data_IF_215833236008
#
_entry.id   IF_215833236008
#
_cell.length_a   1.000
_cell.length_b   1.000
_cell.length_c   1.000
_cell.angle_alpha   90.00
_cell.angle_beta   90.00
_cell.angle_gamma   90.00
#
_symmetry.space_group_name_H-M   'P 1'
#
loop_
_entity.id
_entity.type
_entity.pdbx_description
1 polymer ?
#
# COMPACT_ATOMS: atom_id res chain seq x y z
N UNK A 1 5.44 2.56 -32.81
CA UNK A 1 3.78 2.24 -32.51
C UNK A 1 3.18 3.23 -31.82
N UNK A 2 1.94 3.54 -32.09
CA UNK A 2 1.32 4.36 -30.56
C UNK A 2 0.93 3.68 -29.90
N UNK A 3 1.12 3.94 -28.85
CA UNK A 3 0.35 3.39 -27.22
C UNK A 3 -0.93 4.31 -27.10
N UNK A 4 -2.06 3.40 -27.11
CA UNK A 4 -3.31 4.40 -27.07
C UNK A 4 -4.05 3.26 -25.77
N UNK A 5 -4.31 3.97 -24.59
CA UNK A 5 -5.38 4.05 -23.28
C UNK A 5 -6.42 4.31 -23.64
N UNK A 6 -7.68 3.50 -23.42
CA UNK A 6 -8.94 4.04 -23.57
C UNK A 6 -9.88 3.44 -22.42
N UNK A 7 -11.04 4.24 -22.04
CA UNK A 7 -11.76 3.21 -20.74
C UNK A 7 -13.48 3.33 -21.64
N UNK A 8 -13.87 1.94 -21.09
CA UNK A 8 -15.39 2.45 -21.50
C UNK A 8 -15.94 1.34 -20.42
N UNK A 9 -17.23 2.31 -19.70
CA UNK A 9 -18.44 2.10 -19.07
C UNK A 9 -19.03 0.44 -19.28
N UNK A 10 -18.35 0.10 -18.66
CA UNK A 10 -19.09 -1.88 -18.81
C UNK A 10 -20.46 -2.09 -19.49
N UNK A 11 -21.50 -1.31 -18.97
CA UNK A 11 -22.44 -1.16 -19.32
C UNK A 11 -23.48 -0.75 -21.23
N UNK A 12 -22.36 -0.13 -21.42
CA UNK A 12 -21.85 -0.15 -23.12
C UNK A 12 -21.01 -0.67 -23.63
N UNK A 13 -20.37 -1.81 -23.18
CA UNK A 13 -19.15 -2.78 -23.30
C UNK A 13 -20.26 -3.85 -23.89
N UNK A 14 -19.32 -4.82 -25.44
CA UNK A 14 -20.00 -5.65 -25.74
C UNK A 14 -19.93 -6.80 -25.01
N UNK A 15 -20.51 -8.11 -24.93
CA UNK A 15 -20.55 -8.99 -24.24
C UNK A 15 -19.13 -9.42 -24.02
N UNK A 16 -17.92 -9.60 -25.37
CA UNK A 16 -17.11 -10.43 -25.52
C UNK A 16 -16.36 -9.71 -24.68
N UNK A 17 -16.47 -8.13 -24.36
CA UNK A 17 -15.42 -7.78 -23.79
C UNK A 17 -15.53 -7.50 -22.51
N UNK A 18 -16.88 -8.11 -22.15
CA UNK A 18 -16.89 -7.84 -20.54
C UNK A 18 -16.79 -8.81 -19.90
N UNK A 19 -16.85 -10.36 -20.84
CA UNK A 19 -16.12 -11.83 -20.49
C UNK A 19 -14.47 -11.76 -20.16
N UNK A 20 -14.16 -10.76 -21.02
CA UNK A 20 -12.48 -11.00 -21.00
C UNK A 20 -12.18 -10.02 -19.53
N UNK A 21 -12.58 -8.76 -19.81
CA UNK A 21 -12.53 -8.12 -18.51
C UNK A 21 -12.74 -8.42 -17.31
N UNK A 22 -14.10 -9.59 -17.10
CA UNK A 22 -14.10 -10.55 -15.72
C UNK A 22 -13.04 -11.56 -15.82
N UNK A 23 -12.75 -12.24 -16.93
CA UNK A 23 -11.35 -12.88 -17.16
C UNK A 23 -10.22 -12.65 -16.52
N UNK A 24 -9.92 -11.34 -16.81
CA UNK A 24 -8.67 -10.44 -15.84
C UNK A 24 -9.20 -10.69 -14.59
N UNK A 25 -10.10 -10.30 -13.99
CA UNK A 25 -11.06 -10.00 -12.65
C UNK A 25 -10.48 -11.29 -11.87
N UNK A 26 -10.90 -12.57 -12.26
CA UNK A 26 -10.95 -13.96 -11.83
C UNK A 26 -9.42 -14.23 -11.87
N UNK A 27 -8.65 -13.96 -12.32
CA UNK A 27 -7.12 -14.24 -12.42
C UNK A 27 -6.59 -13.19 -11.52
N UNK A 28 -6.95 -12.08 -10.96
CA UNK A 28 -6.38 -10.91 -10.21
C UNK A 28 -6.22 -10.99 -8.85
N UNK A 29 -7.96 -11.17 -8.52
CA UNK A 29 -8.65 -11.27 -7.16
C UNK A 29 -7.92 -12.45 -5.91
N UNK A 30 -7.48 -12.33 -5.43
CA UNK A 30 -7.89 -13.75 -4.29
C UNK A 30 -9.10 -14.04 -4.50
N UNK A 31 -9.44 -15.80 -4.17
CA UNK A 31 -10.23 -16.39 -4.10
C UNK A 31 -10.64 -15.93 -3.11
N UNK A 32 -11.01 -15.76 -2.09
CA UNK A 32 -11.85 -15.19 -0.67
C UNK A 32 -12.17 -13.75 -0.48
N UNK A 33 -11.34 -13.23 -1.56
CA UNK A 33 -11.86 -11.68 -1.39
C UNK A 33 -12.38 -11.58 -3.06
N UNK A 34 -13.14 -12.42 -3.83
CA UNK A 34 -13.82 -12.25 -5.04
C UNK A 34 -15.49 -11.86 -5.11
N UNK A 35 -15.71 -11.12 -5.69
CA UNK A 35 -17.20 -10.76 -5.78
C UNK A 35 -17.80 -12.01 -7.05
N UNK A 36 -18.45 -12.70 -6.99
CA UNK A 36 -19.48 -13.62 -8.04
C UNK A 36 -19.35 -12.59 -9.42
N UNK A 37 -18.69 -13.17 -10.29
CA UNK A 37 -19.15 -12.80 -11.60
C UNK A 37 -20.39 -12.76 -12.25
N UNK A 38 -21.40 -13.67 -11.49
CA UNK A 38 -22.76 -13.40 -11.82
C UNK A 38 -23.07 -12.41 -11.51
N UNK A 39 -23.13 -12.08 -9.91
CA UNK A 39 -23.25 -10.53 -9.24
C UNK A 39 -22.82 -9.71 -10.10
N UNK A 40 -21.60 -9.82 -10.58
CA UNK A 40 -21.02 -8.23 -11.07
C UNK A 40 -21.86 -7.92 -12.32
N UNK A 41 -22.02 -8.92 -13.29
CA UNK A 41 -22.44 -8.95 -14.31
C UNK A 41 -23.87 -8.75 -14.33
N UNK A 42 -25.11 -9.30 -13.24
CA UNK A 42 -26.07 -8.79 -12.55
C UNK A 42 -26.00 -7.20 -12.57
N UNK A 43 -25.40 -6.63 -11.72
CA UNK A 43 -25.31 -4.96 -11.06
C UNK A 43 -24.98 -4.29 -12.89
N UNK A 44 -23.89 -4.66 -13.33
CA UNK A 44 -23.81 -4.09 -14.98
C UNK A 44 -25.14 -4.04 -15.69
N UNK A 45 -25.97 -5.03 -15.48
CA UNK A 45 -27.31 -4.97 -16.45
C UNK A 45 -28.30 -4.37 -15.98
N UNK A 46 -28.34 -4.49 -14.59
CA UNK A 46 -29.57 -4.23 -13.87
C UNK A 46 -29.18 -2.76 -13.30
N UNK A 47 -29.91 -1.84 -13.38
CA UNK A 47 -30.13 -0.43 -12.38
C UNK A 47 -30.90 -1.05 -10.87
N UNK A 48 -30.36 -1.30 -10.08
CA UNK A 48 -30.47 -1.29 -8.63
C UNK A 48 -30.98 0.09 -8.40
N UNK A 49 -32.31 -0.19 -7.41
CA UNK A 49 -32.28 1.47 -6.59
C UNK A 49 -32.27 1.82 -5.12
N UNK A 50 -30.30 2.21 -5.24
CA UNK A 50 -29.82 2.31 -4.26
C UNK A 50 -29.23 3.79 -4.22
N UNK A 51 -28.80 4.16 -2.72
CA UNK A 51 -28.43 5.35 -2.70
C UNK A 51 -27.18 5.47 -2.95
N UNK A 52 -26.08 4.39 -3.07
CA UNK A 52 -24.90 4.27 -3.34
C UNK A 52 -24.89 4.81 -5.34
N UNK A 53 -23.76 4.80 -5.64
CA UNK A 53 -23.42 4.67 -7.36
C UNK A 53 -22.62 3.89 -7.62
N UNK A 54 -22.93 2.71 -8.33
CA UNK A 54 -21.85 1.57 -8.96
C UNK A 54 -21.38 2.43 -10.10
N UNK A 55 -19.89 2.14 -10.28
CA UNK A 55 -19.51 2.57 -11.69
C UNK A 55 -18.75 1.27 -12.41
N UNK A 56 -18.60 0.83 -13.23
CA UNK A 56 -17.61 -0.62 -14.08
C UNK A 56 -17.41 -0.04 -14.97
N UNK A 57 -16.00 -0.21 -15.22
CA UNK A 57 -15.27 0.10 -16.33
C UNK A 57 -14.68 -0.94 -16.67
N UNK A 58 -14.28 -1.14 -18.19
CA UNK A 58 -13.14 -1.95 -19.23
C UNK A 58 -12.40 -0.89 -19.55
N UNK A 59 -11.09 -1.52 -19.55
CA UNK A 59 -9.58 -0.64 -19.75
C UNK A 59 -9.50 -1.38 -21.44
N UNK A 60 -9.07 -0.43 -22.52
CA UNK A 60 -8.26 -0.87 -23.63
C UNK A 60 -6.86 -0.38 -24.03
N UNK A 61 -6.11 -1.60 -24.26
CA UNK A 61 -4.43 -0.97 -24.47
C UNK A 61 -4.86 -1.26 -26.08
N UNK A 62 -4.57 0.02 -26.67
CA UNK A 62 -4.45 -0.35 -28.87
C UNK A 62 -5.44 -1.45 -28.67
N UNK A 63 -7.23 -1.28 -28.17
CA UNK A 63 -8.17 -1.90 -28.79
C UNK A 63 -8.35 -3.11 -28.33
N UNK A 64 -7.62 -3.71 -27.43
CA UNK A 64 -7.62 -4.51 -26.68
C UNK A 64 -7.83 -4.57 -25.11
N UNK A 65 -8.51 -5.93 -24.74
CA UNK A 65 -9.27 -5.70 -23.47
C UNK A 65 -7.95 -5.93 -22.18
N UNK A 66 -7.60 -5.03 -21.47
CA UNK A 66 -6.61 -5.69 -20.43
C UNK A 66 -6.91 -5.25 -19.02
N UNK A 67 -8.05 -4.91 -18.92
CA UNK A 67 -8.28 -4.75 -17.38
C UNK A 67 -10.12 -3.94 -16.83
N UNK A 68 -10.69 -4.34 -15.72
CA UNK A 68 -11.53 -4.27 -15.22
C UNK A 68 -11.06 -3.66 -13.76
N UNK A 69 -12.46 -2.53 -13.57
CA UNK A 69 -12.56 -2.05 -12.39
C UNK A 69 -13.86 -1.92 -11.99
N UNK A 70 -14.17 -1.71 -10.98
CA UNK A 70 -14.96 -1.71 -9.98
C UNK A 70 -15.15 -0.57 -8.87
N UNK A 71 -16.22 0.66 -8.94
CA UNK A 71 -16.45 1.82 -8.21
C UNK A 71 -17.40 1.63 -7.16
N UNK A 72 -17.55 2.54 -6.69
CA UNK A 72 -18.89 2.39 -5.78
C UNK A 72 -18.93 4.09 -4.93
N UNK A 73 -19.59 5.28 -5.15
CA UNK A 73 -19.58 6.20 -4.66
C UNK A 73 -20.93 6.27 -3.50
N UNK A 74 -20.17 6.31 -2.24
CA UNK A 74 -20.73 6.47 -0.96
C UNK A 74 -21.53 7.79 -0.35
N UNK A 75 -22.59 9.05 -0.78
CA UNK A 75 -22.82 9.56 -0.90
C UNK A 75 -23.26 10.33 0.51
N UNK A 76 -22.90 9.34 1.80
CA UNK A 76 -23.51 10.36 3.09
C UNK A 76 -21.92 11.05 3.52
N UNK A 77 -21.25 9.93 3.06
CA UNK A 77 -19.25 10.74 3.50
C UNK A 77 -18.41 11.45 2.40
N UNK A 78 -19.75 11.16 0.87
CA UNK A 78 -18.81 11.53 -0.25
C UNK A 78 -17.65 10.86 -0.27
N UNK A 79 -17.49 9.31 -0.43
CA UNK A 79 -16.60 8.62 -0.45
C UNK A 79 -16.53 7.51 -1.91
N UNK A 80 -15.41 7.79 -2.49
CA UNK A 80 -15.14 6.82 -3.40
C UNK A 80 -14.23 5.97 -3.00
N UNK A 81 -15.38 4.51 -3.01
CA UNK A 81 -14.67 3.16 -2.76
C UNK A 81 -14.08 2.71 -4.32
N UNK A 82 -12.92 2.63 -4.00
CA UNK A 82 -11.71 1.78 -5.01
C UNK A 82 -12.22 0.04 -4.92
N UNK A 83 -12.93 -0.59 -5.06
CA UNK A 83 -13.07 -1.68 -4.85
C UNK A 83 -12.52 -3.22 -5.38
N UNK A 84 -12.34 -3.02 -7.08
CA UNK A 84 -11.19 -3.56 -7.52
C UNK A 84 -10.97 -2.76 -9.00
N UNK A 85 -9.83 -2.70 -9.47
CA UNK A 85 -9.02 -2.43 -10.61
C UNK A 85 -8.04 -3.26 -10.91
N UNK A 86 -8.49 -4.07 -11.80
CA UNK A 86 -7.90 -5.21 -12.28
C UNK A 86 -6.87 -4.75 -13.46
N UNK A 87 -5.71 -5.18 -13.77
CA UNK A 87 -5.09 -5.31 -15.11
C UNK A 87 -4.60 -6.79 -15.32
N UNK A 88 -4.59 -6.54 -16.53
CA UNK A 88 -3.98 -8.36 -17.09
C UNK A 88 -2.27 -8.63 -17.08
N UNK A 89 -1.74 -7.75 -16.25
CA UNK A 89 -0.38 -7.54 -16.12
C UNK A 89 0.16 -6.50 -15.36
N UNK A 90 0.33 -7.01 -13.92
CA UNK A 90 0.63 -6.04 -13.12
C UNK A 90 1.78 -4.92 -13.57
N UNK A 91 0.99 -3.67 -13.66
CA UNK A 91 1.90 -2.61 -14.34
C UNK A 91 1.99 -1.24 -14.06
N UNK A 92 2.61 -1.10 -13.43
CA UNK A 92 2.43 0.28 -13.01
C UNK A 92 1.95 1.63 -14.19
N UNK A 93 2.35 1.72 -14.70
CA UNK A 93 1.92 2.26 -16.05
C UNK A 93 0.76 2.11 -16.32
N UNK A 94 0.13 1.14 -16.76
CA UNK A 94 -1.28 0.09 -16.71
C UNK A 94 -2.10 0.84 -16.12
N UNK A 95 -1.50 0.64 -14.56
CA UNK A 95 -2.41 0.74 -13.73
C UNK A 95 -2.54 2.03 -13.37
N UNK A 96 -1.81 3.21 -12.79
CA UNK A 96 -1.96 4.50 -13.11
C UNK A 96 -2.52 5.27 -14.05
N UNK A 97 -2.66 4.74 -15.58
CA UNK A 97 -3.29 5.17 -16.65
C UNK A 97 -4.72 5.00 -16.38
N UNK A 98 -4.97 3.57 -15.92
CA UNK A 98 -6.25 3.54 -15.71
C UNK A 98 -7.17 4.03 -14.73
N UNK A 99 -6.63 4.33 -13.35
CA UNK A 99 -7.06 4.86 -12.40
C UNK A 99 -7.38 5.99 -12.67
N UNK A 100 -6.29 7.26 -13.28
CA UNK A 100 -6.91 8.17 -12.89
C UNK A 100 -7.33 8.55 -14.25
N UNK A 101 -7.84 7.86 -15.21
CA UNK A 101 -8.80 7.95 -16.72
C UNK A 101 -10.24 7.57 -16.16
N UNK A 102 -10.47 6.69 -15.17
CA UNK A 102 -11.63 6.48 -14.68
C UNK A 102 -11.59 7.58 -13.63
N UNK A 103 -11.11 8.00 -12.84
CA UNK A 103 -11.06 8.42 -11.63
C UNK A 103 -12.21 10.30 -12.33
N UNK A 104 -10.85 10.43 -13.23
CA UNK A 104 -11.56 11.88 -14.00
C UNK A 104 -13.13 11.58 -14.36
N UNK A 105 -13.42 10.46 -15.16
CA UNK A 105 -14.31 10.46 -15.54
C UNK A 105 -15.45 10.05 -14.69
N UNK A 106 -15.41 9.44 -13.49
CA UNK A 106 -16.46 9.43 -12.06
C UNK A 106 -16.64 11.02 -11.65
N UNK A 107 -15.37 11.61 -11.30
CA UNK A 107 -15.57 13.05 -10.78
C UNK A 107 -16.35 13.97 -11.56
N UNK A 108 -16.09 13.83 -13.28
CA UNK A 108 -17.00 14.42 -14.17
C UNK A 108 -18.54 13.95 -13.97
N UNK A 109 -18.67 12.71 -14.08
CA UNK A 109 -19.96 12.42 -13.80
C UNK A 109 -20.46 13.07 -12.51
N UNK A 110 -19.93 12.68 -11.59
CA UNK A 110 -20.77 13.27 -10.14
C UNK A 110 -21.02 14.40 -10.03
N UNK A 111 -20.03 15.22 -10.42
CA UNK A 111 -20.11 17.03 -10.84
C UNK A 111 -21.22 17.50 -11.55
N UNK A 112 -21.72 16.87 -12.51
CA UNK A 112 -22.54 16.89 -13.34
C UNK A 112 -24.23 16.94 -12.20
N UNK A 113 -24.09 15.99 -11.72
CA UNK A 113 -25.54 15.87 -10.54
C UNK A 113 -24.92 16.57 -9.17
N UNK A 114 -24.18 17.34 -9.56
CA UNK A 114 -23.80 18.14 -8.01
C UNK A 114 -23.44 17.30 -6.69
N UNK A 115 -22.77 16.30 -7.24
CA UNK A 115 -22.01 15.46 -6.08
C UNK A 115 -20.30 15.52 -6.13
N UNK A 116 -19.74 15.42 -5.15
CA UNK A 116 -18.57 15.62 -4.98
C UNK A 116 -17.85 14.24 -4.09
N UNK A 117 -16.51 14.26 -4.62
CA UNK A 117 -15.31 13.04 -3.50
C UNK A 117 -14.85 13.56 -2.75
N UNK A 118 -15.11 13.85 -1.65
CA UNK A 118 -13.94 14.12 -0.47
C UNK A 118 -12.78 13.16 -0.25
N UNK A 119 -13.15 11.92 -0.26
CA UNK A 119 -12.22 10.89 0.05
C UNK A 119 -12.33 9.96 -1.13
N UNK A 120 -11.22 8.96 -1.14
CA UNK A 120 -10.50 8.20 -1.87
C UNK A 120 -10.59 6.86 -0.90
N UNK A 121 -11.25 5.66 -1.07
CA UNK A 121 -11.04 4.24 0.03
C UNK A 121 -10.85 3.32 -0.74
N UNK A 122 -9.89 2.19 -0.14
CA UNK A 122 -9.99 0.86 -0.81
C UNK A 122 -9.29 0.15 0.47
N UNK A 123 -9.35 -1.36 0.26
CA UNK A 123 -9.37 -1.74 1.30
C UNK A 123 -8.30 -2.92 0.69
N UNK A 124 -7.82 -3.51 1.68
CA UNK A 124 -6.07 -3.89 1.86
C UNK A 124 -5.95 -5.21 2.97
N UNK A 125 -5.94 -6.31 2.44
CA UNK A 125 -5.97 -7.77 3.47
C UNK A 125 -4.66 -7.78 4.45
N UNK A 126 -5.10 -8.10 5.34
CA UNK A 126 -4.23 -8.87 6.50
C UNK A 126 -4.08 -10.02 6.36
N UNK A 127 -3.98 -10.68 5.47
CA UNK A 127 -4.26 -12.14 5.83
C UNK A 127 -2.48 -12.44 5.43
N UNK A 128 -1.83 -13.69 6.38
CA UNK A 128 -0.65 -13.95 6.91
C UNK A 128 -0.15 -15.33 6.78
N UNK A 129 0.53 -15.54 6.35
CA UNK A 129 1.18 -16.87 6.91
C UNK A 129 3.00 -16.31 6.90
N UNK A 130 3.29 -16.93 8.00
CA UNK A 130 4.99 -16.71 7.65
C UNK A 130 5.42 -15.24 8.90
N UNK A 131 3.98 -14.49 9.05
CA UNK A 131 5.00 -13.02 9.45
C UNK A 131 4.58 -12.34 8.11
N UNK A 132 4.28 -13.14 6.86
CA UNK A 132 3.99 -12.31 5.69
C UNK A 132 2.54 -11.98 5.15
N UNK A 133 2.24 -11.20 4.73
CA UNK A 133 1.22 -10.85 3.87
C UNK A 133 1.04 -11.83 2.46
N UNK A 134 0.01 -12.30 2.38
CA UNK A 134 -0.02 -13.49 1.24
C UNK A 134 -0.63 -13.22 0.46
N UNK A 135 -1.92 -11.62 0.59
CA UNK A 135 -2.83 -11.63 -0.55
C UNK A 135 -1.92 -10.75 -1.49
N UNK A 136 -1.74 -11.32 -2.78
CA UNK A 136 -1.30 -10.82 -3.64
C UNK A 136 -1.45 -9.47 -4.24
N UNK A 137 -2.81 -9.48 -4.47
CA UNK A 137 -3.18 -8.02 -5.11
C UNK A 137 -3.36 -6.87 -3.99
N UNK A 138 -3.66 -7.21 -3.06
CA UNK A 138 -3.45 -6.61 -1.38
C UNK A 138 -1.87 -5.54 -1.66
N UNK A 139 -1.27 -6.52 -1.93
CA UNK A 139 0.45 -6.38 -1.86
C UNK A 139 0.96 -5.36 -3.09
N UNK A 140 0.39 -6.04 -4.32
CA UNK A 140 0.39 -4.83 -5.13
C UNK A 140 -0.04 -3.52 -4.97
N UNK A 141 -1.32 -3.43 -4.34
CA UNK A 141 -1.98 -2.23 -4.22
C UNK A 141 -0.93 -0.91 -3.23
N UNK A 142 -0.56 -1.86 -1.89
CA UNK A 142 0.29 -1.12 -1.12
C UNK A 142 1.15 -0.41 -1.74
N UNK A 143 1.88 -1.03 -3.04
CA UNK A 143 3.24 -0.50 -3.84
C UNK A 143 2.52 0.53 -4.51
N UNK A 144 1.68 0.35 -5.36
CA UNK A 144 1.18 1.56 -6.20
C UNK A 144 0.25 2.45 -5.27
N UNK A 145 -0.55 2.25 -4.14
CA UNK A 145 -0.95 3.69 -3.65
C UNK A 145 0.09 4.09 -2.56
N UNK A 146 1.55 4.02 -2.38
CA UNK A 146 2.40 4.43 -1.81
C UNK A 146 2.90 5.70 -2.70
N UNK A 147 2.71 5.78 -3.85
CA UNK A 147 2.67 6.76 -4.95
C UNK A 147 1.69 7.87 -5.36
N UNK A 148 0.76 7.26 -4.75
CA UNK A 148 -0.95 8.39 -5.06
C UNK A 148 -1.58 8.91 -3.75
N UNK A 149 -0.37 8.87 -2.49
CA UNK A 149 -0.42 9.46 -1.09
C UNK A 149 -1.64 9.03 -0.28
N UNK A 150 -1.64 7.53 -0.34
CA UNK A 150 -2.71 6.89 0.46
C UNK A 150 -2.44 6.80 1.65
N UNK A 151 -2.71 6.93 3.00
CA UNK A 151 -2.40 6.36 3.86
C UNK A 151 -3.30 5.31 4.44
N UNK A 152 -2.50 4.53 5.46
CA UNK A 152 -3.57 3.09 6.10
C UNK A 152 -3.80 3.93 6.95
N UNK A 153 -5.09 3.48 7.85
CA UNK A 153 -5.93 3.55 8.57
C UNK A 153 -5.46 1.87 9.62
N UNK A 154 -4.22 1.53 10.48
CA UNK A 154 -4.02 1.10 11.02
C UNK A 154 -4.68 0.31 12.15
N UNK A 155 -5.93 -0.20 12.02
CA UNK A 155 -6.92 -0.28 12.62
C UNK A 155 -7.95 -0.82 11.77
N UNK A 156 -8.03 -3.02 11.72
CA UNK A 156 -8.49 -4.21 11.49
C UNK A 156 -9.41 -3.71 11.50
N UNK A 157 -10.44 -4.02 10.43
CA UNK A 157 -11.61 -4.17 10.01
C UNK A 157 -11.96 -5.50 9.50
N UNK A 158 -13.18 -5.85 9.88
CA UNK A 158 -13.50 -7.10 9.42
C UNK A 158 -14.13 -7.40 8.18
N UNK A 159 -13.60 -7.24 7.20
CA UNK A 159 -14.11 -7.27 5.44
C UNK A 159 -15.25 -8.48 5.60
N UNK A 160 -16.23 -8.16 4.89
CA UNK A 160 -17.08 -9.98 4.74
C UNK A 160 -16.71 -10.07 3.53
N UNK A 161 -17.18 -11.37 3.55
CA UNK A 161 -17.00 -12.29 2.14
C UNK A 161 -18.12 -13.45 2.17
N UNK A 162 -19.33 -12.90 1.08
CA UNK A 162 -20.50 -14.04 1.02
C UNK A 162 -20.07 -15.36 0.03
N UNK A 163 -20.28 -16.27 0.28
CA UNK A 163 -20.23 -17.40 -0.61
C UNK A 163 -21.19 -18.28 0.03
N UNK A 164 -22.12 -19.15 -0.72
CA UNK A 164 -23.00 -20.04 -0.50
C UNK A 164 -24.49 -19.93 0.59
N UNK A 165 -24.54 -18.99 0.53
CA UNK A 165 -25.28 -18.42 1.78
C UNK A 165 -24.70 -18.01 3.18
N UNK A 166 -23.63 -18.22 3.06
CA UNK A 166 -22.46 -18.17 4.24
C UNK A 166 -21.77 -16.44 4.65
N UNK A 167 -21.59 -16.32 5.36
CA UNK A 167 -20.54 -15.02 5.28
C UNK A 167 -20.04 -15.13 6.47
N UNK A 168 -18.36 -15.16 6.04
CA UNK A 168 -17.04 -15.24 6.37
C UNK A 168 -16.51 -13.73 6.56
N UNK A 169 -15.38 -13.81 7.92
CA UNK A 169 -14.84 -12.35 7.99
C UNK A 169 -13.36 -12.67 7.91
N UNK A 170 -12.76 -11.59 7.10
CA UNK A 170 -11.49 -11.57 7.12
C UNK A 170 -10.86 -10.16 7.71
N UNK A 171 -9.62 -10.17 8.14
CA UNK A 171 -9.10 -8.80 8.71
C UNK A 171 -8.22 -7.84 7.60
N UNK A 172 -8.74 -6.92 7.78
CA UNK A 172 -8.29 -6.13 6.58
C UNK A 172 -8.44 -4.24 6.99
N UNK A 173 -7.27 -3.42 6.69
CA UNK A 173 -6.85 -2.39 7.00
C UNK A 173 -7.79 -1.42 5.77
N UNK A 174 -8.37 -0.36 5.90
CA UNK A 174 -8.47 0.68 5.17
C UNK A 174 -7.37 1.52 4.79
N UNK A 175 -7.08 1.94 3.45
CA UNK A 175 -6.41 2.54 2.69
C UNK A 175 -7.11 4.19 2.67
N UNK A 176 -6.95 5.55 2.90
CA UNK A 176 -7.52 6.30 2.60
C UNK A 176 -6.59 7.75 1.88
N UNK A 177 -7.25 8.62 0.84
CA UNK A 177 -6.75 9.33 0.40
C UNK A 177 -7.69 10.56 0.20
N UNK A 178 -7.58 11.79 0.28
CA UNK A 178 -8.25 13.07 0.32
C UNK A 178 -8.03 13.25 -1.11
N UNK A 179 -9.55 13.41 -2.06
CA UNK A 179 -10.08 13.78 -3.13
C UNK A 179 -9.13 15.04 -3.37
N UNK A 180 -8.34 15.28 -4.28
CA UNK A 180 -7.95 16.78 -4.55
C UNK A 180 -7.12 17.09 -4.21
N UNK A 181 -6.36 16.15 -3.15
CA UNK A 181 -5.29 17.29 -2.58
C UNK A 181 -3.84 17.34 -2.60
N UNK A 182 -3.71 18.44 -3.01
CA UNK A 182 -1.59 18.34 -3.63
C UNK A 182 -1.20 18.66 -2.48
N UNK A 183 -1.58 18.70 -1.08
CA UNK A 183 -0.53 18.48 0.22
C UNK A 183 -0.51 17.34 0.87
N UNK A 184 0.75 17.30 1.18
CA UNK A 184 1.03 15.68 1.85
C UNK A 184 0.96 16.32 3.41
N UNK A 185 -0.23 16.15 4.00
CA UNK A 185 -0.99 16.50 5.01
C UNK A 185 -1.36 15.16 5.74
N UNK A 186 -0.42 15.08 7.03
CA UNK A 186 -0.80 13.87 7.95
C UNK A 186 -2.58 14.02 8.38
N UNK A 187 -3.42 13.55 8.10
CA UNK A 187 -5.03 13.56 8.62
C UNK A 187 -5.03 13.05 9.91
N UNK A 188 -5.29 13.92 10.56
CA UNK A 188 -5.91 13.10 12.18
C UNK A 188 -7.07 12.64 11.88
N UNK A 189 -7.57 11.33 11.85
CA UNK A 189 -8.84 10.63 11.64
C UNK A 189 -9.60 10.66 13.31
N UNK A 190 -10.70 11.39 13.64
CA UNK A 190 -10.76 10.85 14.93
C UNK A 190 -12.21 9.35 15.17
N UNK A 191 -12.10 8.98 15.79
CA UNK A 191 -12.92 7.50 16.05
C UNK A 191 -14.53 7.85 15.80
N UNK A 192 -15.20 8.76 15.75
CA UNK A 192 -16.09 9.03 15.12
C UNK A 192 -16.45 8.77 13.73
N UNK A 193 -15.22 9.83 12.40
CA UNK A 193 -15.42 9.40 11.19
C UNK A 193 -14.83 8.04 11.12
N UNK A 194 -13.99 7.27 12.01
CA UNK A 194 -14.04 5.61 11.17
C UNK A 194 -15.29 5.22 11.63
N UNK A 195 -15.08 5.28 12.45
CA UNK A 195 -16.90 4.68 12.52
C UNK A 195 -17.95 5.18 12.01
N UNK A 196 -18.46 6.23 11.05
CA UNK A 196 -19.43 6.76 10.39
C UNK A 196 -19.14 5.92 9.00
N UNK A 197 -17.56 5.97 8.87
CA UNK A 197 -16.86 5.73 7.60
C UNK A 197 -17.22 3.96 7.18
N UNK A 198 -16.70 3.06 8.45
CA UNK A 198 -17.49 1.79 8.73
C UNK A 198 -18.56 1.36 8.66
N UNK A 199 -19.95 2.34 9.62
CA UNK A 199 -20.92 1.82 9.01
C UNK A 199 -21.56 2.31 7.56
N UNK A 200 -21.18 3.33 7.20
CA UNK A 200 -21.74 3.72 5.45
C UNK A 200 -21.23 2.26 4.74
N UNK A 201 -19.73 2.27 4.61
CA UNK A 201 -19.55 1.23 3.77
C UNK A 201 -20.44 -0.60 4.74
N UNK A 202 -20.30 -1.02 5.23
CA UNK A 202 -21.22 -2.09 5.63
C UNK A 202 -22.73 -1.91 5.34
N UNK A 203 -23.26 -0.77 5.56
CA UNK A 203 -24.19 -0.44 4.67
C UNK A 203 -25.16 -0.21 3.84
N UNK A 204 -24.18 1.13 3.20
CA UNK A 204 -24.50 1.10 1.82
C UNK A 204 -23.74 0.15 0.62
N UNK A 205 -22.75 -0.26 1.37
CA UNK A 205 -21.66 -0.86 -0.08
C UNK A 205 -22.03 -3.01 0.11
N UNK A 206 -21.82 -3.46 1.12
CA UNK A 206 -21.79 -4.80 1.54
C UNK A 206 -23.37 -5.25 2.13
N UNK A 207 -24.10 -4.41 2.51
CA UNK A 207 -25.35 -4.86 2.99
C UNK A 207 -26.60 -4.74 1.62
N UNK A 208 -26.27 -3.84 1.02
CA UNK A 208 -26.82 -3.55 -0.35
C UNK A 208 -26.57 -4.49 -1.42
N UNK A 209 -25.36 -4.58 -1.33
CA UNK A 209 -24.83 -5.98 -2.42
C UNK A 209 -25.32 -7.42 -2.40
N UNK A 210 -25.21 -7.98 -0.73
CA UNK A 210 -25.84 -9.02 -0.42
C UNK A 210 -27.17 -9.15 -0.42
N UNK A 211 -28.08 -8.70 0.13
CA UNK A 211 -29.79 -8.04 0.17
C UNK A 211 -29.83 -8.69 -0.92
N UNK A 212 -29.72 -8.68 -2.33
CA UNK A 212 -30.04 -9.40 -3.73
C UNK A 212 -29.52 -10.91 -3.87
N UNK A 213 -29.17 -11.79 -3.57
CA UNK A 213 -28.29 -12.28 -3.62
C UNK A 213 -28.62 -13.45 -2.56
N UNK A 214 -28.77 -13.37 -0.81
CA UNK A 214 -28.63 -13.94 -0.04
C UNK A 214 -30.69 -14.56 -0.32
N UNK A 215 -30.35 -15.37 0.63
CA UNK A 215 -31.62 -16.39 0.81
C UNK A 215 -32.51 -15.44 2.31
N UNK A 216 -34.04 -15.55 2.26
CA UNK A 216 -34.60 -14.80 2.88
C UNK A 216 -34.37 -14.90 4.69
N UNK A 217 -33.75 -15.65 5.15
CA UNK A 217 -33.49 -16.56 6.04
C UNK A 217 -32.18 -15.68 6.95
N UNK A 218 -31.50 -15.87 5.52
CA UNK A 218 -30.01 -15.20 5.76
C UNK A 218 -30.50 -13.79 6.27
N UNK A 219 -30.91 -13.25 5.44
CA UNK A 219 -31.54 -11.50 5.40
C UNK A 219 -31.67 -10.81 6.87
N UNK A 220 -32.48 -11.90 7.74
CA UNK A 220 -33.37 -11.50 8.79
C UNK A 220 -32.10 -11.33 9.80
N UNK A 221 -30.85 -11.90 9.63
CA UNK A 221 -29.66 -11.68 10.83
C UNK A 221 -28.55 -11.03 10.42
N UNK A 222 -29.01 -10.09 8.82
CA UNK A 222 -27.18 -9.52 8.58
C UNK A 222 -27.08 -8.97 9.47
N UNK A 223 -28.31 -7.88 9.40
CA UNK A 223 -28.29 -6.54 10.38
C UNK A 223 -27.66 -6.69 11.20
N UNK A 224 -27.83 -7.42 12.45
CA UNK A 224 -27.76 -7.79 13.69
C UNK A 224 -25.97 -8.38 13.53
N UNK A 225 -25.37 -9.32 12.71
CA UNK A 225 -24.13 -9.46 12.49
C UNK A 225 -23.44 -8.13 12.31
N UNK A 226 -23.88 -7.22 11.11
CA UNK A 226 -22.84 -5.82 10.96
C UNK A 226 -22.81 -5.06 12.29
N UNK A 227 -24.18 -4.70 13.10
CA UNK A 227 -24.07 -3.94 14.04
C UNK A 227 -23.72 -4.46 15.03
N UNK A 228 -23.49 -5.64 15.49
CA UNK A 228 -22.34 -6.73 16.55
C UNK A 228 -21.00 -6.23 16.50
N UNK A 229 -20.60 -6.42 15.05
CA UNK A 229 -19.24 -6.01 14.49
C UNK A 229 -18.68 -4.21 14.92
N UNK A 230 -19.58 -4.04 14.34
CA UNK A 230 -19.07 -2.35 14.21
C UNK A 230 -19.59 -1.67 15.88
N UNK A 231 -19.64 -2.41 16.91
CA UNK A 231 -20.37 -1.65 18.32
C UNK A 231 -19.00 -2.95 19.03
N UNK A 232 -18.54 -3.85 18.36
CA UNK A 232 -17.09 -4.29 18.59
C UNK A 232 -15.98 -3.62 18.52
N UNK A 233 -15.87 -2.88 17.12
CA UNK A 233 -14.64 -2.26 16.81
C UNK A 233 -14.78 -0.29 17.58
N UNK A 234 -16.22 -0.34 17.80
CA UNK A 234 -16.34 1.05 18.56
C UNK A 234 -15.88 0.53 19.97
N UNK A 235 -15.88 -0.09 20.76
CA UNK A 235 -15.59 -0.57 22.40
C UNK A 235 -13.54 -0.88 21.67
N UNK A 236 -12.68 -1.51 20.76
CA UNK A 236 -11.73 -1.31 20.34
C UNK A 236 -10.98 -0.40 19.63
N UNK A 237 -11.78 0.50 19.38
CA UNK A 237 -11.01 1.96 18.80
C UNK A 237 -10.81 3.20 19.97
N UNK A 238 -9.09 3.56 19.79
CA UNK A 238 -8.62 4.42 20.12
C UNK A 238 -9.06 5.88 20.16
N UNK A 239 -9.21 6.62 20.97
CA UNK A 239 -10.45 8.06 20.73
C UNK A 239 -9.14 8.81 19.75
N UNK A 240 -8.03 8.74 19.55
CA UNK A 240 -7.86 9.58 18.20
C UNK A 240 -6.38 8.46 17.63
N UNK A 241 -6.45 8.29 16.62
CA UNK A 241 -5.21 7.60 16.01
C UNK A 241 -5.26 8.36 14.59
N UNK A 242 -3.71 8.27 14.19
CA UNK A 242 -3.28 8.33 13.07
C UNK A 242 -2.89 7.99 11.94
N UNK A 243 -3.66 8.60 10.52
CA UNK A 243 -3.31 7.68 9.57
C UNK A 243 -1.54 7.11 9.25
N UNK A 244 -1.02 6.34 8.85
CA UNK A 244 0.61 5.91 8.45
C UNK A 244 0.67 6.16 7.08
N UNK A 245 1.73 7.04 6.19
CA UNK A 245 2.11 7.11 5.03
C UNK A 245 2.15 5.56 4.54
N UNK A 246 1.33 4.91 3.40
CA UNK A 246 1.85 3.63 3.10
C UNK A 246 3.12 3.96 2.52
N UNK A 247 4.02 3.13 2.95
CA UNK A 247 5.81 3.26 2.42
C UNK A 247 5.98 2.06 1.44
N UNK A 248 6.35 2.50 0.45
CA UNK A 248 7.06 2.05 -0.93
C UNK A 248 7.41 0.86 -0.57
N UNK A 249 7.21 -0.27 -0.65
CA UNK A 249 8.00 -1.97 -0.16
C UNK A 249 8.78 -2.63 -1.51
N UNK A 250 10.10 -2.32 -1.81
CA UNK A 250 10.66 -2.11 -3.15
C UNK A 250 11.07 -3.54 -3.16
N UNK A 251 9.64 -4.57 -3.21
CA UNK A 251 9.63 -6.01 -4.08
C UNK A 251 10.42 -6.40 -4.95
N UNK A 252 11.90 -7.35 -4.74
CA UNK A 252 11.95 -7.77 -6.02
C UNK A 252 10.67 -9.26 -5.99
N UNK A 253 9.91 -8.77 -7.06
CA UNK A 253 9.08 -10.30 -7.03
C UNK A 253 7.97 -10.06 -6.48
N UNK A 254 7.03 -9.51 -7.84
CA UNK A 254 5.42 -8.89 -7.16
C UNK A 254 4.11 -10.49 -6.45
N UNK A 255 4.93 -11.68 -6.67
CA UNK A 255 3.77 -12.99 -6.20
C UNK A 255 4.62 -13.65 -4.90
N UNK A 256 5.59 -12.89 -4.59
CA UNK A 256 6.42 -13.44 -3.50
C UNK A 256 6.25 -13.50 -1.95
N UNK A 257 5.23 -12.15 -2.25
CA UNK A 257 4.61 -11.50 -0.53
C UNK A 257 5.35 -10.45 0.05
N UNK A 258 5.12 -9.90 1.33
CA UNK A 258 5.99 -8.83 2.09
C UNK A 258 7.68 -8.90 2.03
N UNK A 259 8.17 -8.08 1.85
CA UNK A 259 9.82 -8.11 1.51
C UNK A 259 9.78 -6.90 2.88
N UNK A 260 11.13 -7.24 3.09
CA UNK A 260 11.54 -6.23 4.18
C UNK A 260 11.44 -4.72 3.94
N UNK A 261 11.02 -3.88 4.87
CA UNK A 261 10.35 -2.41 4.88
C UNK A 261 12.16 -2.04 4.39
N UNK A 262 12.01 -1.69 2.99
CA UNK A 262 13.50 -0.90 2.74
C UNK A 262 12.58 0.90 3.39
N UNK A 263 13.06 1.45 4.01
CA UNK A 263 13.19 2.70 4.33
C UNK A 263 13.75 3.30 3.14
N UNK A 264 12.71 4.20 2.47
CA UNK A 264 13.74 4.68 0.77
C UNK A 264 14.81 5.46 1.16
N UNK A 265 16.45 5.16 1.03
CA UNK A 265 17.09 5.84 1.10
C UNK A 265 17.11 7.22 0.47
N UNK A 266 16.88 7.84 1.33
CA UNK A 266 17.13 8.96 1.24
C UNK A 266 18.46 9.30 1.84
N UNK A 267 19.48 9.13 1.11
CA UNK A 267 20.87 9.50 1.17
C UNK A 267 21.07 11.04 1.83
N UNK A 268 20.57 11.45 2.57
CA UNK A 268 20.94 13.05 2.74
C UNK A 268 21.77 13.07 2.85
N UNK A 269 22.13 14.57 2.25
CA UNK A 269 23.47 15.32 2.43
C UNK A 269 24.27 15.05 3.69
N UNK A 270 23.39 14.99 4.95
CA UNK A 270 23.78 15.39 6.17
C UNK A 270 24.42 13.88 6.68
N UNK A 271 23.89 13.08 6.10
CA UNK A 271 24.07 11.14 6.70
C UNK A 271 25.12 10.72 5.44
N UNK A 272 25.64 10.92 4.84
CA UNK A 272 26.95 11.31 4.17
C UNK A 272 27.74 12.22 4.64
N UNK A 273 27.60 13.21 4.88
CA UNK A 273 28.86 13.89 5.92
C UNK A 273 28.77 13.42 6.94
N UNK A 274 28.06 12.64 7.97
CA UNK A 274 28.54 11.78 9.11
C UNK A 274 29.26 11.33 8.55
N UNK A 275 28.73 10.02 7.47
CA UNK A 275 29.75 8.88 6.92
C UNK A 275 31.36 9.00 6.48
N UNK A 276 31.30 10.59 6.10
CA UNK A 276 32.60 11.08 5.98
C UNK A 276 33.13 11.40 6.70
N UNK A 277 32.51 12.32 8.08
CA UNK A 277 32.96 13.22 9.32
C UNK A 277 34.11 11.61 9.88
N UNK A 278 33.12 10.35 10.68
CA UNK A 278 33.22 9.71 10.43
C UNK A 278 34.76 8.93 10.24
N UNK A 279 34.18 8.84 9.16
CA UNK A 279 35.48 8.13 8.03
C UNK A 279 37.23 8.97 8.43
N UNK A 280 36.88 10.24 8.34
CA UNK A 280 38.08 11.22 8.60
C UNK A 280 38.30 11.61 9.86
N UNK A 281 37.54 11.42 10.77
CA UNK A 281 37.67 11.10 12.14
C UNK A 281 38.41 10.25 12.45
N UNK A 282 38.03 9.05 12.23
CA UNK A 282 39.21 7.25 12.21
C UNK A 282 40.08 7.63 11.76
N UNK A 283 40.76 8.01 10.30
CA UNK A 283 41.71 8.37 9.94
C UNK A 283 43.06 9.30 10.44
N UNK A 284 42.37 10.44 11.07
CA UNK A 284 42.63 11.38 12.29
C UNK A 284 43.35 10.75 13.11
N UNK A 285 42.54 10.15 13.80
CA UNK A 285 43.21 9.22 15.24
C UNK A 285 44.20 8.23 14.99
N UNK A 286 43.79 7.42 13.45
CA UNK A 286 44.97 6.48 13.17
C UNK A 286 46.11 7.18 13.10
N UNK A 287 46.39 8.59 12.42
CA UNK A 287 47.35 9.39 11.92
C UNK A 287 48.48 9.68 13.73
N UNK A 288 47.30 10.35 14.72
CA UNK A 288 48.14 10.41 15.21
C UNK A 288 48.65 9.56 16.67
N UNK A 289 48.00 8.22 16.14
CA UNK A 289 48.27 7.05 16.93
C UNK A 289 49.94 6.30 16.21
N UNK A 290 49.85 6.76 14.98
CA UNK A 290 51.05 6.03 14.29
C UNK A 290 52.29 7.57 14.23
N UNK A 291 51.41 8.34 14.67
CA UNK A 291 52.66 9.51 15.15
C UNK A 291 53.29 9.47 16.45
N UNK A 292 52.39 9.28 17.18
CA UNK A 292 52.90 8.86 18.77
C UNK A 292 54.05 8.01 18.70
N UNK A 293 53.77 6.48 18.10
CA UNK A 293 54.25 5.80 17.95
C UNK A 293 55.47 5.76 17.41
N UNK A 294 55.98 6.73 16.41
CA UNK A 294 57.05 7.09 15.86
C UNK A 294 57.97 8.18 16.76
N UNK A 295 56.92 9.17 17.89
CA UNK A 295 57.87 9.47 18.46
C UNK A 295 58.45 8.60 19.63
N UNK A 296 57.94 7.40 20.11
CA UNK A 296 58.22 6.59 21.34
C UNK A 296 59.37 5.87 20.85
N UNK A 297 59.56 5.65 19.45
CA UNK A 297 60.86 4.82 19.07
C UNK A 297 61.68 6.08 19.22
N UNK A 298 61.24 7.58 18.80
CA UNK A 298 62.58 8.80 18.81
C UNK A 298 63.27 9.18 20.07
N UNK A 299 62.07 8.89 21.01
CA UNK A 299 62.41 9.34 22.58
C UNK A 299 62.95 8.08 23.37
N UNK A 300 62.97 7.11 22.81
CA UNK A 300 62.71 5.42 23.63
C UNK A 300 64.37 6.09 24.94
N UNK A 301 65.07 6.39 24.54
CA UNK A 301 66.51 6.24 25.68
C UNK A 301 65.69 7.63 26.61
N UNK A 302 65.26 8.52 26.18
CA UNK A 302 64.86 9.70 27.54
C UNK A 302 63.44 9.13 28.17
N UNK A 303 62.16 8.37 27.51
CA UNK A 303 61.43 7.79 28.39
C UNK A 303 62.06 6.30 29.12
N UNK A 304 63.06 6.15 28.76
CA UNK A 304 63.45 4.74 29.56
C UNK A 304 62.60 3.21 29.10
N UNK A 305 61.86 3.47 27.77
CA UNK A 305 61.70 2.28 27.09
C UNK A 305 62.21 1.52 26.09
N UNK A 306 62.10 -0.08 26.38
CA UNK A 306 62.68 -1.15 25.77
C UNK A 306 62.81 -0.52 24.01
N UNK A 307 64.04 -1.05 22.83
CA UNK A 307 63.44 -0.53 21.89
C UNK A 307 62.97 -1.72 21.25
N UNK A 308 62.34 -2.70 22.06
CA UNK A 308 61.89 -3.74 21.61
C UNK A 308 59.93 -3.54 22.00
N UNK A 309 60.07 -2.97 22.53
CA UNK A 309 58.59 -2.20 22.92
C UNK A 309 57.90 -1.50 21.75
N UNK A 310 58.82 -0.60 21.97
CA UNK A 310 58.49 0.44 21.19
C UNK A 310 58.68 0.14 19.39
N UNK A 311 59.25 -0.73 19.20
CA UNK A 311 58.96 -1.35 17.55
C UNK A 311 57.75 -1.90 17.48
N UNK A 312 57.77 -2.78 18.74
CA UNK A 312 56.30 -3.35 18.45
C UNK A 312 54.82 -2.86 18.88
N UNK A 313 55.00 -1.40 18.99
CA UNK A 313 53.91 -0.42 19.55
C UNK A 313 53.63 -0.42 18.03
N UNK A 314 54.84 0.45 17.52
CA UNK A 314 54.68 1.04 15.61
C UNK A 314 54.37 -0.44 14.72
N UNK A 315 54.45 -1.67 14.80
CA UNK A 315 54.00 -2.52 14.02
C UNK A 315 53.05 -2.79 14.49
N UNK A 316 51.98 -2.87 15.07
CA UNK A 316 50.72 -3.39 15.80
C UNK A 316 49.69 -1.90 15.45
N UNK A 317 50.13 -0.49 15.22
CA UNK A 317 49.82 0.79 15.04
C UNK A 317 49.51 0.72 13.32
N UNK A 318 50.54 0.14 12.52
CA UNK A 318 50.61 0.22 11.47
C UNK A 318 49.33 -1.68 10.89
N UNK A 319 49.44 -2.40 11.54
CA UNK A 319 48.53 -3.69 11.39
C UNK A 319 47.19 -3.12 11.31
N UNK A 320 47.21 -2.51 12.51
CA UNK A 320 45.63 -1.88 12.78
C UNK A 320 45.36 -1.02 11.86
N UNK A 321 45.87 -0.02 11.07
CA UNK A 321 45.96 0.74 10.07
C UNK A 321 45.46 -0.14 8.98
N UNK A 322 45.96 -1.06 8.34
CA UNK A 322 45.29 -1.77 7.29
C UNK A 322 44.40 -2.60 7.54
N UNK A 323 44.39 -2.99 8.91
CA UNK A 323 42.69 -3.44 9.19
C UNK A 323 41.51 -2.76 9.30
N UNK A 324 42.00 -2.03 9.60
CA UNK A 324 40.76 -0.18 9.45
C UNK A 324 40.64 -0.25 8.02
N UNK A 325 41.75 -0.28 6.80
CA UNK A 325 41.75 0.27 5.63
C UNK A 325 40.84 -1.00 4.66
N UNK A 326 40.91 -1.89 5.38
CA UNK A 326 40.42 -3.12 4.28
C UNK A 326 39.32 -2.94 4.10
N UNK A 327 38.24 -3.36 4.70
CA UNK A 327 36.52 -2.38 4.10
C UNK A 327 36.84 -1.45 3.31
N UNK A 328 37.81 -0.76 2.90
CA UNK A 328 37.19 1.11 2.49
C UNK A 328 37.48 0.61 0.83
N UNK A 329 38.79 -0.44 1.03
CA UNK A 329 39.15 -0.77 -0.49
C UNK A 329 38.42 -1.82 -1.55
N UNK A 330 37.79 -2.30 -0.54
CA UNK A 330 36.92 -3.54 -1.35
C UNK A 330 35.51 -2.68 -1.91
N UNK A 331 35.49 -1.51 -1.96
CA UNK A 331 33.93 -0.93 -2.10
C UNK A 331 34.61 0.53 -3.46
N UNK A 332 34.74 -0.08 -4.11
CA UNK A 332 35.30 0.44 -5.51
C UNK A 332 34.67 -0.26 -6.75
#
# INVERSE_FOLDING_TARGET
MEVSYSIKNAVKASKKDLIEALDIYTKTVDKFSETNTNEIMDYINKQYKENRIMFFYILYLNEEVCGFAEYGYLPKNKILLLDYLCTSERNHTIFFSFYHIIFEDIKANLKKRSLFIDFIITELSLKENDKKLIDVDSNYYRQVLSFEKFHILKIPYKQPYFNDDKITFSDFNLAIKKAGSYENNLYKFDRNFYIFLLEELYEEHYIKWYLHYMSEESKLNINEHFKSIIEFIKIEYPNETFSEEIYSVNCNVFDEGLCTQVNPEIITLTRERKIKRTKYFKFTLWLVITIISILLVHFQEIIGISKYIATLTTVIGLISGIFTFLPYLKKK
#
